data_IF_303391398736
#
_entry.id   IF_303391398736
#
_cell.length_a   1.000
_cell.length_b   1.000
_cell.length_c   1.000
_cell.angle_alpha   90.00
_cell.angle_beta   90.00
_cell.angle_gamma   90.00
#
_symmetry.space_group_name_H-M   'P 1'
#
loop_
_entity.id
_entity.type
_entity.pdbx_description
1 polymer ?
#
# COMPACT_ATOMS: atom_id res chain seq x y z
N UNK A 1 -16.86 0.52 4.27
CA UNK A 1 -16.27 0.93 5.62
C UNK A 1 -16.89 2.35 5.63
N UNK A 2 -17.64 2.88 6.94
CA UNK A 2 -17.54 3.72 6.96
C UNK A 2 -17.00 4.90 8.03
N UNK A 3 -16.78 6.28 8.77
CA UNK A 3 -16.11 7.02 9.24
C UNK A 3 -16.01 6.03 10.81
N UNK A 4 -17.31 5.54 11.15
CA UNK A 4 -16.20 4.43 12.68
C UNK A 4 -15.84 3.84 12.53
N UNK A 5 -16.20 2.28 11.48
CA UNK A 5 -15.04 1.72 11.04
C UNK A 5 -13.81 1.91 11.01
N UNK A 6 -13.53 3.55 10.53
CA UNK A 6 -12.15 3.69 10.17
C UNK A 6 -11.16 4.27 11.62
N UNK A 7 -12.03 4.58 12.57
CA UNK A 7 -11.81 5.24 13.86
C UNK A 7 -11.27 3.93 14.71
N UNK A 8 -12.27 2.85 14.53
CA UNK A 8 -11.84 1.40 15.18
C UNK A 8 -10.82 0.76 14.74
N UNK A 9 -10.54 1.22 13.62
CA UNK A 9 -9.33 0.36 13.21
C UNK A 9 -7.69 1.14 13.16
N UNK A 10 -8.48 2.73 13.37
CA UNK A 10 -6.70 3.70 14.04
C UNK A 10 -7.02 3.25 15.21
N UNK A 11 -7.91 3.27 16.17
CA UNK A 11 -7.61 3.08 17.68
C UNK A 11 -7.08 1.65 18.13
N UNK A 12 -7.50 0.74 16.94
CA UNK A 12 -7.17 -0.80 17.59
C UNK A 12 -5.26 -0.89 17.23
N UNK A 13 -5.38 0.09 16.17
CA UNK A 13 -3.40 0.38 15.66
C UNK A 13 -2.87 1.00 16.35
N UNK A 14 -3.20 1.98 17.40
CA UNK A 14 -2.79 2.60 18.42
C UNK A 14 -1.60 2.59 19.20
N UNK A 15 -0.37 2.73 19.40
CA UNK A 15 0.36 2.34 20.20
C UNK A 15 1.66 1.22 19.60
N UNK A 16 1.25 0.70 18.01
CA UNK A 16 2.11 -0.16 17.52
C UNK A 16 2.64 0.68 17.09
N UNK A 17 3.79 0.01 16.01
CA UNK A 17 4.72 0.79 15.71
C UNK A 17 4.08 -0.40 13.90
N UNK A 18 3.36 0.76 13.20
CA UNK A 18 2.69 -0.04 12.35
C UNK A 18 3.64 0.34 11.30
N UNK A 19 4.85 -0.53 10.18
CA UNK A 19 5.38 0.60 9.14
C UNK A 19 4.35 0.91 8.08
N UNK A 20 3.65 0.02 7.66
CA UNK A 20 2.42 1.18 6.65
C UNK A 20 0.93 -0.02 6.59
N UNK A 21 0.17 0.30 5.90
CA UNK A 21 -1.21 -0.81 5.86
C UNK A 21 -1.26 -1.18 4.35
N UNK A 22 -1.44 -2.27 4.08
CA UNK A 22 -1.74 -2.41 2.67
C UNK A 22 -3.53 -3.17 2.57
N UNK A 23 -4.24 -2.52 1.72
CA UNK A 23 -5.74 -3.22 1.84
C UNK A 23 -5.64 -3.03 -0.06
N UNK A 24 -6.57 -3.30 -0.49
CA UNK A 24 -7.63 -3.98 -1.57
C UNK A 24 -9.07 -4.23 -1.30
N UNK A 25 -9.34 -5.37 -2.44
CA UNK A 25 -11.01 -5.12 -2.78
C UNK A 25 -11.55 -5.05 -3.53
N UNK A 26 -11.83 -4.31 -4.20
CA UNK A 26 -12.06 -3.64 -5.73
C UNK A 26 -11.63 -2.54 -6.14
N UNK A 27 -10.49 -1.78 -6.89
CA UNK A 27 -9.66 -0.77 -6.61
C UNK A 27 -9.25 -0.80 -8.27
N UNK A 28 -9.44 0.27 -9.21
CA UNK A 28 -8.96 0.33 -10.26
C UNK A 28 -7.89 1.17 -10.42
N UNK A 29 -8.10 2.53 -9.72
CA UNK A 29 -6.92 3.60 -9.23
C UNK A 29 -5.61 3.02 -8.28
N UNK A 30 -4.74 2.77 -8.82
CA UNK A 30 -3.80 2.24 -7.90
C UNK A 30 -3.06 3.99 -6.71
N UNK A 31 -3.00 3.48 -5.37
CA UNK A 31 -2.46 5.08 -4.78
C UNK A 31 -1.69 4.36 -3.37
N UNK A 32 -0.86 5.31 -3.03
CA UNK A 32 0.02 5.50 -2.10
C UNK A 32 -0.31 6.69 -1.67
N UNK A 33 -0.75 6.60 0.05
CA UNK A 33 -1.32 7.94 0.37
C UNK A 33 -1.45 7.94 2.14
N UNK A 34 -1.24 8.94 2.89
CA UNK A 34 -1.02 9.05 4.52
C UNK A 34 -2.51 9.50 4.75
N UNK A 35 -3.04 8.92 5.74
CA UNK A 35 -3.90 9.10 6.76
C UNK A 35 -4.13 8.83 8.15
N UNK A 36 -4.54 9.54 9.25
CA UNK A 36 -4.28 9.76 10.88
C UNK A 36 -3.26 9.05 10.87
N UNK A 37 -2.05 9.47 10.27
CA UNK A 37 -0.52 9.28 10.59
C UNK A 37 -0.04 7.83 10.51
N UNK A 38 -0.90 7.12 9.17
CA UNK A 38 -0.74 5.75 8.97
C UNK A 38 -0.26 5.62 7.35
N UNK A 39 0.87 5.01 6.82
CA UNK A 39 1.09 4.80 5.61
C UNK A 39 0.41 3.78 4.79
N UNK A 40 -0.69 4.65 3.45
CA UNK A 40 -1.83 3.14 2.99
C UNK A 40 -0.81 2.87 1.70
N UNK A 41 -1.08 1.97 1.60
CA UNK A 41 -0.62 1.50 0.30
C UNK A 41 -2.11 0.45 -0.45
N UNK A 42 -2.60 1.28 -1.92
CA UNK A 42 -3.61 0.09 -2.66
C UNK A 42 -3.50 0.01 -3.50
N UNK A 43 -2.94 -0.76 -4.08
CA UNK A 43 -2.94 -1.46 -5.05
C UNK A 43 -4.15 -1.61 -5.94
N UNK A 44 -4.22 -1.80 -7.61
CA UNK A 44 -5.09 -1.84 -8.32
C UNK A 44 -5.55 -3.38 -7.78
N UNK A 45 -6.58 -4.47 -8.01
CA UNK A 45 -6.92 -5.26 -7.81
C UNK A 45 -6.65 -6.27 -8.64
N UNK A 46 -6.01 -7.36 -8.02
CA UNK A 46 -5.45 -8.33 -8.63
C UNK A 46 -6.24 -9.54 -9.64
N UNK A 47 -7.26 -9.71 -9.99
CA UNK A 47 -7.90 -10.05 -10.98
C UNK A 47 -7.35 -8.46 -12.37
N UNK A 48 -7.76 -7.51 -12.02
CA UNK A 48 -7.26 -6.81 -13.02
C UNK A 48 -5.64 -6.39 -13.02
N UNK A 49 -4.80 -7.50 -12.79
CA UNK A 49 -3.60 -7.57 -13.18
C UNK A 49 -2.64 -6.54 -12.21
N UNK A 50 -3.34 -5.96 -11.11
CA UNK A 50 -2.71 -5.27 -10.28
C UNK A 50 -2.12 -5.80 -9.05
N UNK A 51 -0.65 -5.30 -8.45
CA UNK A 51 -0.05 -5.87 -7.43
C UNK A 51 0.82 -4.68 -6.63
N UNK A 52 1.78 -4.88 -5.42
CA UNK A 52 2.15 -3.99 -4.51
C UNK A 52 3.69 -5.18 -4.67
N UNK A 53 4.33 -4.65 -4.74
CA UNK A 53 5.95 -4.60 -4.44
C UNK A 53 6.96 -3.84 -3.24
N UNK A 54 6.87 -4.81 -2.38
CA UNK A 54 7.29 -4.15 -1.32
C UNK A 54 9.10 -4.75 -0.47
N UNK A 55 10.19 -3.80 -0.58
CA UNK A 55 11.20 -4.29 -0.33
C UNK A 55 11.24 -3.76 0.95
N UNK A 56 11.49 -4.57 2.12
CA UNK A 56 12.16 -4.01 3.38
C UNK A 56 13.72 -4.23 3.77
N UNK A 57 14.54 -3.66 4.00
CA UNK A 57 15.70 -3.72 4.51
C UNK A 57 15.50 -3.78 6.37
N UNK A 58 16.69 -3.27 7.39
CA UNK A 58 17.76 -3.00 8.11
C UNK A 58 16.68 -1.71 8.72
N UNK A 59 17.04 -0.65 7.96
CA UNK A 59 16.87 1.02 7.96
C UNK A 59 15.97 1.74 6.96
N UNK A 60 15.69 0.58 6.04
CA UNK A 60 14.23 1.59 4.97
C UNK A 60 13.08 0.20 4.45
N UNK A 61 12.33 0.99 3.88
CA UNK A 61 11.18 0.29 3.17
C UNK A 61 11.29 0.50 1.99
N UNK A 62 11.02 0.29 0.96
CA UNK A 62 10.48 0.66 -0.57
C UNK A 62 9.18 -0.03 -0.92
N UNK A 63 8.50 1.06 -1.81
CA UNK A 63 7.05 0.05 -2.28
C UNK A 63 7.23 0.69 -3.29
N UNK A 64 6.57 -0.47 -4.38
CA UNK A 64 5.79 -0.28 -5.81
C UNK A 64 4.60 -0.93 -5.97
N UNK A 65 3.68 0.16 -6.65
CA UNK A 65 2.42 -0.33 -7.29
C UNK A 65 2.88 -0.66 -8.62
N UNK A 66 2.39 -1.58 -8.89
CA UNK A 66 2.41 -2.27 -10.38
C UNK A 66 1.18 -3.03 -11.03
N UNK A 67 1.17 -3.37 -12.13
CA UNK A 67 0.12 -3.93 -12.92
C UNK A 67 0.54 -4.55 -14.40
N UNK A 68 -0.26 -5.61 -14.17
CA UNK A 68 0.38 -7.08 -15.37
C UNK A 68 -0.30 -5.77 -17.05
N UNK A 69 0.34 -5.96 -17.55
CA UNK A 69 0.04 -4.51 -19.03
C UNK A 69 0.35 -5.86 -20.29
N UNK A 70 -0.41 -5.79 -21.22
CA UNK A 70 -0.01 -6.20 -22.93
C UNK A 70 -0.47 -7.93 -23.04
N UNK A 71 -0.06 -8.37 -23.59
CA UNK A 71 -0.89 -9.66 -23.44
C UNK A 71 0.23 -11.14 -23.21
N UNK A 72 1.40 -10.76 -22.98
CA UNK A 72 2.67 -11.69 -23.06
C UNK A 72 3.17 -11.07 -21.69
N UNK A 73 2.53 -11.07 -20.70
CA UNK A 73 2.92 -10.79 -19.16
C UNK A 73 4.37 -9.59 -19.28
N UNK A 74 4.02 -8.53 -19.86
CA UNK A 74 4.52 -7.01 -19.38
C UNK A 74 4.12 -6.53 -17.78
N UNK A 75 5.13 -5.57 -17.54
CA UNK A 75 4.51 -5.36 -16.38
C UNK A 75 5.34 -3.45 -16.61
N UNK A 76 3.95 -2.66 -15.73
CA UNK A 76 4.01 -1.53 -15.59
C UNK A 76 4.04 -1.02 -14.06
N UNK A 77 5.11 -0.22 -13.88
CA UNK A 77 4.63 0.15 -12.78
C UNK A 77 3.90 1.87 -12.48
N UNK A 78 3.43 1.68 -11.77
CA UNK A 78 2.70 3.27 -11.71
C UNK A 78 3.02 3.99 -10.52
N UNK A 79 3.31 3.77 -9.42
CA UNK A 79 3.40 4.59 -8.04
C UNK A 79 4.80 3.76 -7.17
N UNK A 80 5.69 5.18 -6.15
CA UNK A 80 6.74 4.51 -5.89
C UNK A 80 6.84 5.32 -4.54
N UNK A 81 6.63 4.45 -3.67
CA UNK A 81 7.28 4.73 -2.15
C UNK A 81 8.31 4.68 -1.44
N UNK A 82 9.38 5.29 -0.84
CA UNK A 82 10.44 4.74 0.29
C UNK A 82 10.18 5.90 1.35
N UNK A 83 10.96 4.84 2.11
CA UNK A 83 10.44 5.32 3.85
C UNK A 83 12.05 4.92 4.95
N UNK A 84 12.78 5.92 5.54
CA UNK A 84 13.68 5.11 6.04
C UNK A 84 13.25 4.94 7.57
N UNK A 85 13.76 3.93 8.38
CA UNK A 85 13.34 3.89 9.79
C UNK A 85 14.50 5.08 10.37
N UNK A 86 14.13 5.80 11.15
CA UNK A 86 14.70 6.35 12.26
C UNK A 86 15.09 5.56 13.14
N UNK A 87 16.80 5.55 13.40
CA UNK A 87 17.02 4.60 14.68
C UNK A 87 17.45 5.48 15.22
#
# INVERSE_FOLDING_TARGET
WGEADRQALVAALKGYNVIAVFHGHQHEVPMIYQRDGLDLVKPKAAYMGGFALARVTDDNMDVLLGEAAGDHGEVVFTNAFAKTFET
#
